data_IF_087597805423
#
_entry.id   IF_087597805423
#
_cell.length_a   1.000
_cell.length_b   1.000
_cell.length_c   1.000
_cell.angle_alpha   90.00
_cell.angle_beta   90.00
_cell.angle_gamma   90.00
#
_symmetry.space_group_name_H-M   'P 1'
#
loop_
_entity.id
_entity.type
_entity.pdbx_description
1 polymer ?
2 water ?
#
# COMPACT_ATOMS: atom_id res chain seq x y z
N UNK A 4 3.43 13.36 20.62
CA UNK A 4 3.92 12.10 20.07
C UNK A 4 4.90 12.29 18.93
N UNK A 5 4.60 13.26 18.05
CA UNK A 5 5.48 13.51 16.91
C UNK A 5 6.86 13.98 17.35
N UNK A 6 6.94 14.69 18.47
CA UNK A 6 8.23 15.15 18.98
C UNK A 6 9.12 14.00 19.43
N UNK A 7 8.54 12.82 19.67
CA UNK A 7 9.32 11.64 20.04
C UNK A 7 10.10 11.08 18.87
N UNK A 8 9.76 11.46 17.64
CA UNK A 8 10.41 10.93 16.44
C UNK A 8 11.28 11.99 15.77
N UNK A 9 11.89 12.88 16.57
CA UNK A 9 12.60 14.01 16.00
C UNK A 9 14.01 13.63 15.54
N UNK A 10 14.63 12.62 16.15
CA UNK A 10 15.93 12.16 15.70
C UNK A 10 15.88 10.69 15.31
N UNK A 11 16.98 9.98 15.49
CA UNK A 11 16.99 8.54 15.26
C UNK A 11 16.48 7.83 16.52
N UNK A 12 15.62 6.86 16.33
CA UNK A 12 14.96 6.13 17.42
C UNK A 12 15.32 4.67 17.30
N UNK A 13 15.79 4.02 18.37
CA UNK A 13 16.04 2.58 18.29
C UNK A 13 14.75 1.79 18.23
N UNK A 14 14.83 0.60 17.63
CA UNK A 14 13.67 -0.24 17.38
C UNK A 14 13.95 -1.65 17.87
N UNK A 15 12.95 -2.27 18.48
CA UNK A 15 12.98 -3.69 18.80
C UNK A 15 11.70 -4.32 18.27
N UNK A 16 11.84 -5.43 17.55
CA UNK A 16 10.70 -6.19 17.04
C UNK A 16 10.79 -7.60 17.59
N UNK A 17 9.68 -8.07 18.16
CA UNK A 17 9.57 -9.44 18.66
C UNK A 17 8.30 -10.06 18.10
N UNK A 18 8.44 -11.18 17.42
CA UNK A 18 7.32 -11.89 16.82
C UNK A 18 7.28 -13.33 17.33
N UNK A 19 6.10 -13.78 17.71
CA UNK A 19 5.84 -15.19 17.99
C UNK A 19 4.82 -15.67 16.96
N UNK A 20 5.18 -16.67 16.18
CA UNK A 20 4.34 -17.13 15.10
C UNK A 20 4.06 -18.63 15.19
N UNK A 21 2.92 -19.01 14.61
CA UNK A 21 2.58 -20.41 14.42
C UNK A 21 1.79 -20.52 13.12
N UNK A 22 2.36 -21.20 12.13
CA UNK A 22 1.75 -21.35 10.82
C UNK A 22 1.60 -22.84 10.53
N UNK A 23 0.36 -23.30 10.37
CA UNK A 23 0.07 -24.71 10.11
C UNK A 23 0.69 -25.63 11.15
N UNK A 24 0.87 -25.11 12.36
CA UNK A 24 1.43 -25.89 13.45
C UNK A 24 2.92 -25.73 13.65
N UNK A 25 3.61 -24.98 12.79
CA UNK A 25 5.05 -24.78 12.91
C UNK A 25 5.31 -23.55 13.77
N UNK A 26 5.74 -23.77 15.01
CA UNK A 26 6.05 -22.67 15.92
C UNK A 26 7.40 -22.05 15.58
N UNK A 27 7.47 -20.72 15.67
CA UNK A 27 8.71 -20.01 15.41
C UNK A 27 8.64 -18.64 16.05
N UNK A 28 9.83 -18.07 16.28
CA UNK A 28 9.95 -16.75 16.89
C UNK A 28 11.00 -15.94 16.15
N UNK A 29 10.77 -14.63 16.09
CA UNK A 29 11.66 -13.69 15.41
C UNK A 29 11.96 -12.52 16.34
N UNK A 30 13.22 -12.08 16.33
CA UNK A 30 13.64 -10.91 17.08
C UNK A 30 14.43 -9.98 16.17
N UNK A 31 14.12 -8.69 16.23
CA UNK A 31 14.75 -7.73 15.35
C UNK A 31 15.19 -6.48 16.10
N UNK A 32 16.30 -5.92 15.63
CA UNK A 32 16.86 -4.71 16.21
C UNK A 32 17.35 -3.78 15.10
N UNK A 33 17.23 -2.48 15.35
CA UNK A 33 17.63 -1.50 14.37
C UNK A 33 17.26 -0.10 14.81
N UNK A 34 17.05 0.77 13.81
CA UNK A 34 16.77 2.18 14.09
C UNK A 34 15.88 2.76 13.00
N UNK A 35 15.12 3.78 13.38
CA UNK A 35 14.25 4.47 12.45
C UNK A 35 14.44 5.96 12.54
N UNK A 36 14.15 6.64 11.42
CA UNK A 36 14.31 8.09 11.29
C UNK A 36 13.08 8.61 10.55
N UNK A 37 12.06 8.97 11.31
CA UNK A 37 10.79 9.40 10.73
C UNK A 37 10.93 10.67 9.90
N UNK A 38 11.95 11.49 10.20
CA UNK A 38 12.14 12.73 9.46
C UNK A 38 12.46 12.46 7.99
N UNK A 39 13.25 11.42 7.73
CA UNK A 39 13.59 11.00 6.37
C UNK A 39 12.88 9.72 5.95
N UNK A 40 12.00 9.19 6.80
CA UNK A 40 11.26 7.98 6.46
C UNK A 40 12.10 6.75 6.20
N UNK A 41 13.10 6.49 7.05
CA UNK A 41 14.09 5.46 6.79
C UNK A 41 14.18 4.48 7.96
N UNK A 42 14.38 3.20 7.64
CA UNK A 42 14.40 2.09 8.57
C UNK A 42 15.57 1.17 8.29
N UNK A 43 16.28 0.74 9.33
CA UNK A 43 17.27 -0.32 9.18
C UNK A 43 17.14 -1.32 10.32
N UNK A 44 16.88 -2.58 9.99
CA UNK A 44 16.74 -3.63 10.98
C UNK A 44 17.43 -4.89 10.52
N UNK A 45 17.90 -5.66 11.50
CA UNK A 45 18.40 -7.01 11.30
C UNK A 45 17.52 -7.95 12.10
N UNK A 46 16.93 -8.93 11.41
CA UNK A 46 16.02 -9.89 12.02
C UNK A 46 16.69 -11.24 12.15
N UNK A 47 16.39 -11.95 13.23
CA UNK A 47 16.96 -13.26 13.53
C UNK A 47 15.82 -14.20 13.90
N UNK A 48 15.84 -15.40 13.35
CA UNK A 48 14.90 -16.44 13.78
C UNK A 48 15.46 -17.07 15.05
N UNK A 49 14.83 -16.79 16.18
CA UNK A 49 15.32 -17.27 17.47
C UNK A 49 14.92 -18.72 17.76
N UNK A 50 14.40 -19.44 16.78
CA UNK A 50 14.02 -20.85 16.94
C UNK A 50 14.57 -21.70 15.81
N UNK A 51 15.77 -21.41 15.36
CA UNK A 51 16.42 -22.21 14.31
C UNK A 51 16.04 -21.71 12.92
N UNK A 52 15.53 -22.61 12.09
CA UNK A 52 15.12 -22.28 10.74
C UNK A 52 13.69 -21.71 10.72
N UNK A 53 13.45 -20.80 9.79
CA UNK A 53 12.15 -20.15 9.68
C UNK A 53 11.24 -20.98 8.78
N UNK A 54 10.05 -21.39 9.23
CA UNK A 54 9.19 -22.25 8.41
C UNK A 54 8.48 -21.54 7.27
N UNK A 55 8.71 -20.24 7.10
CA UNK A 55 8.11 -19.48 5.99
C UNK A 55 9.21 -18.63 5.37
N UNK A 56 9.02 -18.18 4.13
CA UNK A 56 9.99 -17.24 3.54
C UNK A 56 10.00 -15.93 4.30
N UNK A 57 11.19 -15.39 4.53
CA UNK A 57 11.35 -14.07 5.14
C UNK A 57 10.48 -12.99 4.48
N UNK A 58 10.39 -12.89 3.15
CA UNK A 58 9.56 -11.84 2.55
C UNK A 58 8.10 -11.84 3.02
N UNK A 59 7.56 -13.00 3.39
CA UNK A 59 6.17 -13.04 3.85
C UNK A 59 5.99 -12.35 5.19
N UNK A 60 7.08 -12.09 5.92
CA UNK A 60 7.01 -11.50 7.25
C UNK A 60 7.28 -10.00 7.26
N UNK A 61 7.61 -9.41 6.11
CA UNK A 61 8.16 -8.04 6.10
C UNK A 61 7.09 -7.04 6.51
N UNK A 62 5.87 -7.16 5.96
CA UNK A 62 4.82 -6.21 6.31
C UNK A 62 4.38 -6.33 7.76
N UNK A 63 4.63 -7.47 8.40
CA UNK A 63 4.22 -7.63 9.80
C UNK A 63 5.25 -7.07 10.76
N UNK A 64 6.54 -7.23 10.46
CA UNK A 64 7.60 -7.00 11.43
C UNK A 64 7.67 -5.56 11.90
N UNK A 66 6.13 -0.62 11.45
CA UNK A 66 6.19 0.50 12.37
C UNK A 66 5.99 1.76 11.55
N UNK A 67 4.76 1.93 11.09
CA UNK A 67 4.39 3.05 10.21
C UNK A 67 4.45 4.40 10.90
N UNK A 68 4.78 4.44 12.21
CA UNK A 68 5.14 5.68 12.86
C UNK A 68 6.49 6.22 12.37
N UNK A 69 7.16 5.49 11.48
CA UNK A 69 8.40 5.96 10.87
C UNK A 69 8.21 6.36 9.41
N UNK A 70 6.97 6.40 8.93
CA UNK A 70 6.70 6.95 7.62
C UNK A 70 7.02 8.43 7.61
N UNK A 71 7.52 8.93 6.48
CA UNK A 71 7.76 10.36 6.33
C UNK A 71 6.47 11.00 5.85
N UNK A 72 5.85 11.79 6.73
CA UNK A 72 4.71 12.61 6.34
C UNK A 72 5.21 13.99 5.96
N UNK A 73 4.95 14.47 4.74
CA UNK A 73 5.34 15.85 4.40
C UNK A 73 4.68 16.83 5.35
N UNK A 74 5.25 18.04 5.39
CA UNK A 74 4.83 19.03 6.38
C UNK A 74 3.35 19.36 6.26
N UNK A 75 2.78 19.32 5.05
CA UNK A 75 1.38 19.67 4.86
C UNK A 75 0.43 18.54 5.24
N UNK A 76 0.94 17.38 5.64
CA UNK A 76 0.09 16.26 6.08
C UNK A 76 0.36 15.89 7.54
N UNK A 77 1.03 16.75 8.29
CA UNK A 77 1.41 16.41 9.66
C UNK A 77 0.18 16.16 10.53
N UNK A 78 -0.89 16.92 10.32
CA UNK A 78 -2.12 16.71 11.08
C UNK A 78 -2.91 15.50 10.61
N UNK A 79 -2.32 14.65 9.76
CA UNK A 79 -2.92 13.40 9.34
C UNK A 79 -2.07 12.19 9.72
N UNK A 80 -1.08 12.37 10.60
CA UNK A 80 -0.17 11.30 10.99
C UNK A 80 -0.73 10.66 12.26
N UNK A 81 -1.57 9.65 12.08
CA UNK A 81 -2.18 8.97 13.22
C UNK A 81 -1.13 8.21 14.03
N UNK A 82 -0.17 7.58 13.36
CA UNK A 82 0.74 6.65 14.04
C UNK A 82 1.59 7.37 15.08
N UNK A 83 2.17 8.52 14.72
CA UNK A 83 2.97 9.26 15.69
C UNK A 83 2.11 9.89 16.78
N UNK A 84 0.83 10.16 16.48
CA UNK A 84 -0.02 10.84 17.46
C UNK A 84 -0.50 9.91 18.56
N UNK A 85 -0.46 8.60 18.35
CA UNK A 85 -0.83 7.63 19.38
C UNK A 85 0.31 7.33 20.33
N UNK A 86 1.52 7.77 20.02
CA UNK A 86 2.67 7.51 20.87
C UNK A 86 2.67 8.46 22.08
N UNK A 87 3.29 8.05 23.20
CA UNK A 87 4.08 6.83 23.41
C UNK A 87 3.26 5.58 23.78
N UNK A 88 2.03 5.76 24.25
CA UNK A 88 1.23 4.61 24.69
C UNK A 88 0.96 3.65 23.54
N UNK A 89 0.91 4.14 22.31
CA UNK A 89 0.94 3.30 21.14
C UNK A 89 -0.43 2.89 20.63
N UNK A 90 -0.42 1.91 19.74
CA UNK A 90 -1.64 1.43 19.10
C UNK A 90 -1.58 -0.09 18.94
N UNK A 91 -2.73 -0.67 18.64
CA UNK A 91 -2.86 -2.09 18.33
C UNK A 91 -3.11 -2.23 16.84
N UNK A 92 -2.23 -2.96 16.17
CA UNK A 92 -2.35 -3.21 14.73
C UNK A 92 -2.78 -4.64 14.51
N UNK A 93 -3.88 -4.83 13.79
CA UNK A 93 -4.39 -6.15 13.45
C UNK A 93 -4.56 -6.25 11.94
N UNK A 94 -4.22 -7.42 11.40
CA UNK A 94 -4.23 -7.61 9.96
C UNK A 94 -4.73 -9.00 9.59
N UNK A 95 -5.28 -9.09 8.39
CA UNK A 95 -5.55 -10.35 7.72
C UNK A 95 -4.83 -10.32 6.38
N UNK A 96 -3.91 -11.25 6.18
CA UNK A 96 -3.12 -11.31 4.96
C UNK A 96 -3.48 -12.60 4.23
N UNK A 97 -4.14 -12.45 3.08
CA UNK A 97 -4.59 -13.60 2.29
C UNK A 97 -3.63 -13.79 1.13
N UNK A 98 -2.91 -14.91 1.13
CA UNK A 98 -2.09 -15.31 0.00
C UNK A 98 -2.97 -16.06 -0.99
N UNK A 99 -3.01 -15.59 -2.23
CA UNK A 99 -3.96 -16.14 -3.19
C UNK A 99 -3.60 -17.58 -3.53
N UNK A 100 -4.63 -18.43 -3.59
CA UNK A 100 -4.51 -19.87 -3.78
C UNK A 100 -3.72 -20.54 -2.67
N UNK A 101 -3.59 -19.90 -1.52
CA UNK A 101 -2.87 -20.47 -0.39
C UNK A 101 -3.54 -19.97 0.89
N UNK A 102 -2.82 -20.08 2.01
CA UNK A 102 -3.37 -19.80 3.32
C UNK A 102 -3.46 -18.32 3.64
N UNK A 103 -3.66 -18.05 4.94
CA UNK A 103 -3.91 -16.71 5.41
C UNK A 103 -3.17 -16.49 6.73
N UNK A 104 -2.51 -15.33 6.84
CA UNK A 104 -1.98 -14.87 8.12
C UNK A 104 -3.01 -13.98 8.80
N UNK A 105 -3.19 -14.18 10.09
CA UNK A 105 -3.96 -13.27 10.93
C UNK A 105 -3.05 -12.77 12.04
N UNK A 106 -2.91 -11.45 12.16
CA UNK A 106 -1.90 -10.85 13.00
C UNK A 106 -2.53 -9.88 13.98
N UNK A 107 -1.91 -9.79 15.16
CA UNK A 107 -2.22 -8.76 16.14
C UNK A 107 -0.92 -8.29 16.74
N UNK A 108 -0.75 -6.97 16.82
CA UNK A 108 0.50 -6.39 17.28
C UNK A 108 0.23 -5.19 18.16
N UNK A 109 1.13 -4.97 19.11
CA UNK A 109 1.14 -3.76 19.93
C UNK A 109 2.43 -3.02 19.64
N UNK A 110 2.30 -1.77 19.20
CA UNK A 110 3.44 -0.92 18.87
C UNK A 110 3.46 0.20 19.89
N UNK A 111 4.54 0.28 20.66
CA UNK A 111 4.58 1.17 21.82
C UNK A 111 6.02 1.56 22.09
N UNK A 112 6.19 2.60 22.91
CA UNK A 112 7.50 2.95 23.44
C UNK A 112 7.71 2.18 24.73
N UNK A 113 8.91 1.59 24.87
CA UNK A 113 9.34 0.96 26.12
C UNK A 113 10.70 1.58 26.44
N UNK A 114 10.69 2.54 27.36
CA UNK A 114 11.87 3.39 27.52
C UNK A 114 11.98 4.30 26.32
N UNK A 115 13.20 4.41 25.78
CA UNK A 115 13.46 5.20 24.59
C UNK A 115 13.31 4.40 23.30
N UNK A 116 12.87 3.15 23.39
CA UNK A 116 12.85 2.23 22.26
C UNK A 116 11.43 2.04 21.75
N UNK A 117 11.24 2.21 20.45
CA UNK A 117 10.00 1.81 19.80
C UNK A 117 9.96 0.29 19.68
N UNK A 118 8.90 -0.32 20.21
CA UNK A 118 8.81 -1.77 20.29
C UNK A 118 7.56 -2.24 19.54
N UNK A 119 7.71 -3.30 18.76
CA UNK A 119 6.63 -3.93 18.01
C UNK A 119 6.57 -5.40 18.40
N UNK A 120 5.55 -5.77 19.17
CA UNK A 120 5.35 -7.14 19.64
C UNK A 120 4.17 -7.76 18.90
N UNK A 121 4.41 -8.88 18.23
CA UNK A 121 3.44 -9.46 17.31
C UNK A 121 3.13 -10.89 17.70
N UNK A 122 1.86 -11.26 17.59
CA UNK A 122 1.42 -12.64 17.55
C UNK A 122 0.87 -12.91 16.15
N UNK A 123 1.30 -14.01 15.54
CA UNK A 123 0.92 -14.33 14.17
C UNK A 123 0.42 -15.77 14.11
N UNK A 124 -0.74 -15.97 13.51
CA UNK A 124 -1.30 -17.30 13.26
C UNK A 124 -1.48 -17.49 11.77
N UNK A 125 -0.98 -18.61 11.25
CA UNK A 125 -1.19 -18.95 9.86
C UNK A 125 -2.02 -20.22 9.70
N UNK A 126 -3.08 -20.16 8.92
CA UNK A 126 -4.00 -21.29 8.76
C UNK A 126 -4.25 -21.54 7.28
N UNK A 127 -4.57 -22.81 6.96
CA UNK A 127 -5.03 -23.23 5.64
C UNK A 127 -3.97 -23.03 4.56
N UNK A 128 -2.70 -23.13 4.91
CA UNK A 128 -1.65 -23.10 3.91
C UNK A 128 -1.44 -24.48 3.33
N UNK A 129 -0.86 -24.52 2.13
CA UNK A 129 -0.61 -25.77 1.41
C UNK A 129 0.86 -26.15 1.56
N UNK A 130 1.10 -27.38 2.04
CA UNK A 130 2.46 -27.86 2.24
C UNK A 130 3.28 -27.77 0.96
N UNK A 131 2.65 -27.93 -0.19
CA UNK A 131 3.29 -27.82 -1.49
C UNK A 131 3.27 -26.39 -2.04
N UNK A 132 2.57 -25.48 -1.39
CA UNK A 132 2.38 -24.14 -1.91
C UNK A 132 3.65 -23.31 -1.94
N UNK A 133 3.49 -22.05 -2.33
CA UNK A 133 4.63 -21.16 -2.44
C UNK A 133 5.21 -20.81 -1.08
N UNK A 134 4.35 -20.69 -0.06
CA UNK A 134 4.78 -20.23 1.26
C UNK A 134 5.52 -21.37 1.96
N UNK A 135 4.82 -22.44 2.28
CA UNK A 135 5.44 -23.55 3.00
C UNK A 135 6.43 -24.33 2.13
N UNK A 136 6.32 -24.22 0.80
CA UNK A 136 7.31 -24.80 -0.08
C UNK A 136 8.55 -23.98 -0.29
N UNK A 137 8.61 -22.77 0.29
CA UNK A 137 9.78 -21.89 0.19
C UNK A 137 10.17 -21.66 -1.27
N UNK A 138 9.20 -21.24 -2.07
CA UNK A 138 9.41 -20.99 -3.49
C UNK A 138 9.37 -19.50 -3.80
N UNK A 139 9.26 -18.64 -2.80
CA UNK A 139 9.30 -17.20 -3.03
C UNK A 139 10.75 -16.73 -3.16
N UNK A 140 10.92 -15.66 -3.95
CA UNK A 140 12.22 -15.02 -4.12
C UNK A 140 12.39 -13.89 -3.13
N UNK A 141 13.64 -13.51 -2.89
CA UNK A 141 14.00 -12.68 -1.73
C UNK A 141 13.75 -11.19 -2.00
N UNK A 142 12.48 -10.82 -2.15
CA UNK A 142 12.14 -9.41 -2.34
C UNK A 142 10.68 -9.18 -1.97
N UNK A 143 10.36 -7.92 -1.72
CA UNK A 143 9.00 -7.46 -1.40
C UNK A 143 8.71 -6.25 -2.26
N UNK A 144 7.64 -6.32 -3.05
CA UNK A 144 7.32 -5.26 -4.00
C UNK A 144 5.90 -4.77 -3.78
N UNK A 145 5.75 -3.45 -3.66
CA UNK A 145 4.43 -2.84 -3.64
C UNK A 145 3.72 -3.06 -4.97
N UNK A 146 2.41 -3.20 -4.91
CA UNK A 146 1.57 -3.14 -6.10
C UNK A 146 1.21 -1.69 -6.33
N UNK A 147 1.53 -1.18 -7.53
CA UNK A 147 1.29 0.23 -7.83
C UNK A 147 -0.20 0.49 -8.02
N UNK A 148 -0.69 1.55 -7.43
CA UNK A 148 -2.12 1.89 -7.42
C UNK A 148 -2.37 3.10 -8.28
N UNK A 149 -3.39 3.03 -9.13
CA UNK A 149 -3.76 4.16 -9.99
C UNK A 149 -4.52 5.20 -9.18
N UNK A 150 -4.09 6.46 -9.29
CA UNK A 150 -4.53 7.52 -8.39
C UNK A 150 -4.86 8.76 -9.20
N UNK A 151 -5.89 9.54 -8.77
CA UNK A 151 -6.20 10.80 -9.46
C UNK A 151 -4.99 11.72 -9.61
N UNK A 152 -4.69 12.10 -10.85
CA UNK A 152 -3.59 13.03 -11.11
C UNK A 152 -4.09 14.29 -11.81
N UNK A 155 -5.02 17.62 -15.44
CA UNK A 155 -4.21 18.26 -16.45
C UNK A 155 -3.00 17.39 -16.79
N UNK A 156 -2.73 17.22 -18.09
CA UNK A 156 -1.80 16.21 -18.56
C UNK A 156 -1.73 16.32 -20.08
N UNK A 157 -0.53 16.08 -20.62
CA UNK A 157 -0.36 15.94 -22.05
C UNK A 157 -0.71 14.51 -22.46
N UNK A 158 -1.29 14.36 -23.64
CA UNK A 158 -2.14 13.24 -23.89
C UNK A 158 -3.59 13.55 -23.62
N UNK A 159 -3.88 14.78 -23.19
CA UNK A 159 -5.18 15.39 -23.34
C UNK A 159 -5.51 15.67 -24.80
N UNK A 160 -4.55 15.49 -25.70
CA UNK A 160 -4.86 15.48 -27.13
C UNK A 160 -5.87 14.40 -27.45
N UNK A 161 -5.84 13.28 -26.72
CA UNK A 161 -6.86 12.24 -26.89
C UNK A 161 -8.25 12.77 -26.59
N UNK A 162 -8.37 13.65 -25.58
CA UNK A 162 -9.68 14.17 -25.20
C UNK A 162 -10.37 14.84 -26.38
N UNK A 163 -9.69 15.77 -27.04
CA UNK A 163 -10.29 16.47 -28.15
C UNK A 163 -9.99 15.83 -29.50
N UNK A 164 -9.06 14.88 -29.58
CA UNK A 164 -9.04 13.97 -30.71
C UNK A 164 -10.34 13.18 -30.75
N UNK A 165 -10.80 12.69 -29.59
CA UNK A 165 -12.10 12.05 -29.48
C UNK A 165 -13.21 13.04 -29.78
N UNK A 166 -13.10 14.26 -29.24
CA UNK A 166 -14.04 15.33 -29.57
C UNK A 166 -14.14 15.51 -31.09
N UNK A 167 -13.00 15.70 -31.75
CA UNK A 167 -12.99 15.80 -33.21
C UNK A 167 -13.63 14.57 -33.86
N UNK A 168 -13.26 13.39 -33.37
CA UNK A 168 -13.82 12.15 -33.89
C UNK A 168 -15.33 12.20 -33.95
N UNK A 169 -15.98 12.32 -32.80
CA UNK A 169 -17.45 12.31 -32.75
C UNK A 169 -18.03 13.43 -33.60
N UNK A 170 -17.51 14.66 -33.43
CA UNK A 170 -18.05 15.82 -34.14
C UNK A 170 -17.88 15.71 -35.65
N UNK A 171 -17.00 14.85 -36.14
CA UNK A 171 -16.86 14.68 -37.58
C UNK A 171 -17.48 13.39 -38.11
N UNK A 172 -17.44 12.30 -37.34
CA UNK A 172 -18.19 11.13 -37.76
C UNK A 172 -19.68 11.43 -37.71
N UNK A 173 -20.11 12.31 -36.80
CA UNK A 173 -21.45 12.86 -36.87
C UNK A 173 -21.69 13.52 -38.21
N UNK A 174 -20.70 14.28 -38.69
CA UNK A 174 -20.82 14.95 -39.97
C UNK A 174 -20.91 13.94 -41.10
N UNK A 175 -19.92 13.04 -41.21
CA UNK A 175 -19.83 12.18 -42.38
C UNK A 175 -20.93 11.12 -42.37
N UNK A 176 -21.22 10.52 -41.22
CA UNK A 176 -22.29 9.53 -41.16
C UNK A 176 -23.65 10.22 -41.22
N UNK A 177 -23.73 11.43 -40.66
CA UNK A 177 -24.95 12.20 -40.82
C UNK A 177 -25.13 12.73 -42.22
N UNK A 178 -24.02 13.07 -42.89
CA UNK A 178 -24.10 13.61 -44.24
C UNK A 178 -24.70 12.60 -45.21
N UNK A 179 -24.28 11.34 -45.10
CA UNK A 179 -24.84 10.32 -45.97
C UNK A 179 -26.29 10.04 -45.60
N UNK A 180 -26.61 10.10 -44.30
CA UNK A 180 -28.01 9.99 -43.88
C UNK A 180 -28.85 11.09 -44.53
N UNK A 181 -28.43 12.35 -44.37
CA UNK A 181 -29.19 13.44 -44.93
C UNK A 181 -29.39 13.32 -46.42
N UNK A 182 -28.42 12.73 -47.12
CA UNK A 182 -28.54 12.60 -48.56
C UNK A 182 -29.38 11.41 -48.98
N UNK A 183 -29.35 10.30 -48.22
CA UNK A 183 -30.10 9.12 -48.65
C UNK A 183 -31.59 9.30 -48.35
N UNK A 184 -31.94 10.03 -47.28
CA UNK A 184 -33.29 10.57 -47.20
C UNK A 184 -33.35 11.85 -48.03
N UNK A 185 -34.52 12.48 -48.06
CA UNK A 185 -34.72 13.65 -48.90
C UNK A 185 -34.39 14.96 -48.21
N UNK A 186 -34.18 14.96 -46.89
CA UNK A 186 -34.02 16.19 -46.12
C UNK A 186 -32.59 16.31 -45.61
N UNK A 187 -31.98 17.47 -45.84
CA UNK A 187 -30.69 17.80 -45.26
C UNK A 187 -30.81 18.53 -43.93
N UNK A 188 -32.00 19.01 -43.57
CA UNK A 188 -32.22 19.48 -42.21
C UNK A 188 -31.88 18.41 -41.20
N UNK A 189 -32.03 17.14 -41.58
CA UNK A 189 -31.56 16.06 -40.73
C UNK A 189 -30.04 16.12 -40.56
N UNK A 190 -29.30 16.36 -41.65
CA UNK A 190 -27.84 16.33 -41.55
C UNK A 190 -27.30 17.47 -40.70
N UNK A 191 -28.05 18.58 -40.58
CA UNK A 191 -27.61 19.67 -39.73
C UNK A 191 -27.97 19.38 -38.27
N UNK A 192 -29.13 18.79 -38.01
CA UNK A 192 -29.46 18.40 -36.65
C UNK A 192 -28.48 17.37 -36.13
N UNK A 193 -28.04 16.45 -36.99
CA UNK A 193 -27.15 15.37 -36.55
C UNK A 193 -25.79 15.93 -36.16
N UNK A 194 -25.27 16.91 -36.91
CA UNK A 194 -23.95 17.45 -36.59
C UNK A 194 -24.01 18.30 -35.32
N UNK A 195 -25.09 19.07 -35.14
CA UNK A 195 -25.26 19.79 -33.88
C UNK A 195 -25.46 18.82 -32.72
N UNK A 196 -26.22 17.74 -32.95
CA UNK A 196 -26.36 16.71 -31.94
C UNK A 196 -25.00 16.08 -31.62
N UNK A 197 -24.16 15.88 -32.64
CA UNK A 197 -22.81 15.41 -32.39
C UNK A 197 -21.99 16.41 -31.59
N UNK A 198 -22.25 17.70 -31.81
CA UNK A 198 -21.59 18.74 -31.02
C UNK A 198 -22.00 18.67 -29.56
N UNK A 199 -23.31 18.55 -29.31
CA UNK A 199 -23.81 18.48 -27.95
C UNK A 199 -23.27 17.25 -27.24
N UNK A 200 -23.26 16.10 -27.91
CA UNK A 200 -22.75 14.88 -27.28
C UNK A 200 -21.24 15.01 -27.06
N UNK A 201 -20.51 15.54 -28.05
CA UNK A 201 -19.07 15.77 -27.87
C UNK A 201 -18.81 16.71 -26.71
N UNK A 202 -19.58 17.80 -26.62
CA UNK A 202 -19.39 18.76 -25.53
C UNK A 202 -19.69 18.10 -24.18
N UNK A 203 -20.75 17.31 -24.11
CA UNK A 203 -21.08 16.65 -22.85
C UNK A 203 -20.00 15.64 -22.46
N UNK A 204 -19.37 14.99 -23.44
CA UNK A 204 -18.45 13.90 -23.13
C UNK A 204 -17.06 14.42 -22.74
N UNK A 205 -16.53 15.38 -23.51
CA UNK A 205 -15.14 15.80 -23.34
C UNK A 205 -14.99 17.25 -22.90
N UNK A 206 -16.03 17.85 -22.35
CA UNK A 206 -15.86 19.12 -21.65
C UNK A 206 -15.69 18.97 -20.13
N UNK A 207 -16.25 17.96 -19.45
CA UNK A 207 -16.09 17.90 -17.99
C UNK A 207 -14.70 17.46 -17.61
N UNK A 208 -14.24 17.83 -16.40
CA UNK A 208 -12.88 17.45 -15.96
C UNK A 208 -12.83 16.06 -15.30
N UNK A 209 -12.76 15.05 -16.16
CA UNK A 209 -12.70 13.67 -15.67
C UNK A 209 -11.37 13.43 -14.97
N UNK A 210 -11.35 12.84 -13.78
CA UNK A 210 -10.09 12.55 -13.11
C UNK A 210 -9.28 11.54 -13.92
N UNK A 211 -8.01 11.86 -14.12
CA UNK A 211 -7.11 10.99 -14.87
C UNK A 211 -6.50 9.98 -13.90
N UNK A 212 -6.63 8.70 -14.23
CA UNK A 212 -6.20 7.61 -13.35
C UNK A 212 -4.93 6.99 -13.91
N UNK A 213 -3.80 7.41 -13.34
CA UNK A 213 -2.49 6.97 -13.78
C UNK A 213 -1.74 6.36 -12.60
N UNK A 214 -0.84 5.44 -12.92
CA UNK A 214 0.08 4.93 -11.91
C UNK A 214 1.36 5.75 -11.95
N UNK A 215 1.77 6.25 -10.80
CA UNK A 215 3.05 6.93 -10.70
C UNK A 215 4.17 5.95 -11.07
N UNK A 216 5.16 6.37 -11.86
CA UNK A 216 6.26 5.44 -12.19
C UNK A 216 7.15 5.12 -11.01
N UNK A 217 7.31 6.04 -10.06
CA UNK A 217 8.24 5.88 -8.95
C UNK A 217 7.57 5.58 -7.62
N UNK A 218 6.36 6.08 -7.40
CA UNK A 218 5.70 6.01 -6.09
C UNK A 218 4.47 5.11 -6.20
N UNK A 219 4.47 4.03 -5.41
CA UNK A 219 3.49 2.97 -5.62
C UNK A 219 2.10 3.37 -5.12
N UNK A 220 2.03 4.15 -4.03
CA UNK A 220 0.77 4.56 -3.41
C UNK A 220 -0.05 3.36 -2.94
N UNK A 221 0.62 2.29 -2.51
CA UNK A 221 -0.06 1.02 -2.28
C UNK A 221 -0.98 1.08 -1.06
N UNK A 222 -0.44 1.47 0.10
CA UNK A 222 -1.22 1.50 1.32
C UNK A 222 -2.21 2.65 1.26
N UNK A 223 -3.50 2.33 1.36
CA UNK A 223 -4.57 3.33 1.35
C UNK A 223 -5.17 3.41 2.74
N UNK A 224 -4.94 4.53 3.42
CA UNK A 224 -5.35 4.71 4.81
C UNK A 224 -6.63 5.55 4.83
N UNK A 225 -7.61 5.11 5.61
CA UNK A 225 -8.81 5.88 5.87
C UNK A 225 -9.12 5.86 7.37
N UNK A 226 -9.79 6.91 7.82
CA UNK A 226 -10.11 7.03 9.24
C UNK A 226 -11.23 6.07 9.62
N UNK A 227 -11.19 5.61 10.87
CA UNK A 227 -12.22 4.73 11.44
C UNK A 227 -12.67 5.39 12.73
N UNK A 228 -13.66 6.29 12.63
CA UNK A 228 -14.04 7.13 13.76
C UNK A 228 -14.76 6.35 14.85
N UNK A 229 -15.32 5.17 14.55
CA UNK A 229 -16.01 4.43 15.59
C UNK A 229 -15.04 3.72 16.54
N UNK A 230 -13.89 3.28 16.03
CA UNK A 230 -12.84 2.71 16.87
C UNK A 230 -11.72 3.70 17.14
N UNK A 231 -11.92 4.98 16.81
CA UNK A 231 -10.95 6.05 17.06
C UNK A 231 -9.59 5.78 16.42
N UNK A 232 -9.57 4.99 15.34
CA UNK A 232 -8.34 4.62 14.68
C UNK A 232 -8.44 4.75 13.18
N UNK A 233 -7.71 3.88 12.49
CA UNK A 233 -7.62 3.90 11.03
C UNK A 233 -7.85 2.50 10.49
N UNK A 234 -8.12 2.44 9.19
CA UNK A 234 -8.16 1.20 8.45
C UNK A 234 -7.40 1.40 7.14
N UNK A 235 -6.88 0.29 6.60
CA UNK A 235 -6.07 0.38 5.39
C UNK A 235 -6.07 -0.97 4.70
N UNK A 236 -5.83 -0.93 3.38
CA UNK A 236 -5.64 -2.14 2.60
C UNK A 236 -4.56 -1.89 1.56
N UNK A 237 -3.97 -2.99 1.08
CA UNK A 237 -2.96 -2.95 0.04
C UNK A 237 -2.66 -4.38 -0.39
N UNK A 238 -1.89 -4.50 -1.47
CA UNK A 238 -1.49 -5.79 -2.02
C UNK A 238 0.03 -5.83 -2.16
N UNK A 239 0.61 -6.99 -1.83
CA UNK A 239 2.05 -7.19 -1.94
C UNK A 239 2.31 -8.23 -3.02
N UNK A 240 3.35 -8.00 -3.82
CA UNK A 240 3.72 -8.88 -4.92
C UNK A 240 4.97 -9.66 -4.53
N UNK A 241 4.87 -10.99 -4.58
CA UNK A 241 6.00 -11.88 -4.31
C UNK A 241 6.33 -12.65 -5.58
N UNK A 242 7.59 -12.65 -5.95
CA UNK A 242 8.04 -13.35 -7.15
C UNK A 242 8.38 -14.79 -6.81
N UNK A 243 7.90 -15.72 -7.63
CA UNK A 243 8.08 -17.15 -7.41
C UNK A 243 9.26 -17.62 -8.26
N UNK A 244 9.87 -18.73 -7.81
CA UNK A 244 11.04 -19.26 -8.51
C UNK A 244 10.73 -19.72 -9.93
N UNK A 245 9.47 -20.03 -10.23
CA UNK A 245 9.10 -20.47 -11.57
C UNK A 245 8.89 -19.30 -12.55
N UNK A 246 9.00 -18.07 -12.08
CA UNK A 246 8.75 -16.91 -12.90
C UNK A 246 7.38 -16.28 -12.73
N UNK A 247 6.51 -16.91 -11.94
CA UNK A 247 5.18 -16.36 -11.67
C UNK A 247 5.26 -15.37 -10.51
N UNK A 248 4.12 -14.75 -10.20
CA UNK A 248 4.02 -13.86 -9.05
C UNK A 248 2.96 -14.40 -8.11
N UNK A 249 3.12 -14.07 -6.83
CA UNK A 249 2.19 -14.47 -5.79
C UNK A 249 1.72 -13.22 -5.06
N UNK A 250 0.41 -13.04 -4.96
CA UNK A 250 -0.14 -11.84 -4.35
C UNK A 250 -0.66 -12.13 -2.95
N UNK A 251 -0.55 -11.12 -2.08
CA UNK A 251 -1.04 -11.20 -0.72
C UNK A 251 -1.86 -9.94 -0.43
N UNK A 252 -3.15 -10.13 -0.12
CA UNK A 252 -4.06 -9.03 0.13
C UNK A 252 -4.04 -8.70 1.62
N UNK A 253 -3.68 -7.45 1.95
CA UNK A 253 -3.58 -7.01 3.33
C UNK A 253 -4.80 -6.17 3.70
N UNK A 254 -5.39 -6.47 4.85
CA UNK A 254 -6.41 -5.63 5.45
C UNK A 254 -5.95 -5.27 6.85
N UNK A 255 -6.09 -4.00 7.22
CA UNK A 255 -5.45 -3.49 8.42
C UNK A 255 -6.41 -2.62 9.22
N UNK A 256 -6.37 -2.76 10.54
CA UNK A 256 -7.10 -1.91 11.46
C UNK A 256 -6.19 -1.56 12.63
N UNK A 257 -6.13 -0.28 12.96
CA UNK A 257 -5.29 0.21 14.05
C UNK A 257 -6.15 0.95 15.06
N UNK A 258 -5.94 0.67 16.34
CA UNK A 258 -6.70 1.28 17.42
C UNK A 258 -5.70 1.77 18.48
N UNK A 259 -5.81 3.03 18.92
CA UNK A 259 -4.86 3.53 19.92
C UNK A 259 -5.08 2.89 21.28
N UNK A 260 -3.97 2.70 22.00
CA UNK A 260 -4.05 2.14 23.35
C UNK A 260 -4.38 3.21 24.37
N UNK A 261 -3.90 4.43 24.17
CA UNK A 261 -4.11 5.47 25.15
C UNK A 261 -5.49 6.10 25.05
N UNK A 262 -5.85 6.80 26.11
CA UNK A 262 -7.09 7.55 26.23
C UNK A 262 -7.04 8.90 25.54
N UNK A 263 -5.85 9.39 25.22
CA UNK A 263 -5.68 10.75 24.75
C UNK A 263 -6.12 10.92 23.33
N UNK A 264 -6.10 12.18 22.87
CA UNK A 264 -6.51 12.48 21.50
C UNK A 264 -5.50 11.95 20.50
N UNK A 265 -6.02 11.46 19.37
CA UNK A 265 -5.20 11.05 18.25
C UNK A 265 -5.66 11.83 17.02
N UNK A 266 -4.86 11.77 15.97
CA UNK A 266 -5.16 12.47 14.72
C UNK A 266 -5.82 11.48 13.78
N UNK A 267 -7.14 11.60 13.64
CA UNK A 267 -7.86 10.83 12.64
C UNK A 267 -7.65 11.48 11.28
N UNK A 268 -7.07 10.78 10.31
CA UNK A 268 -6.70 11.42 9.05
C UNK A 268 -7.81 11.34 8.02
N UNK A 269 -7.68 12.19 6.99
CA UNK A 269 -8.42 11.93 5.78
C UNK A 269 -7.67 10.91 4.93
N UNK A 270 -8.30 10.49 3.85
CA UNK A 270 -7.74 9.41 3.05
C UNK A 270 -6.43 9.84 2.40
N UNK A 271 -5.42 8.98 2.48
CA UNK A 271 -4.12 9.26 1.89
C UNK A 271 -3.40 7.93 1.68
N UNK A 272 -2.20 8.00 1.09
CA UNK A 272 -1.47 6.82 0.67
C UNK A 272 -0.08 6.80 1.28
N UNK A 273 0.45 5.59 1.42
CA UNK A 273 1.84 5.35 1.80
C UNK A 273 2.55 4.63 0.67
N UNK A 274 3.74 5.10 0.33
CA UNK A 274 4.61 4.46 -0.65
C UNK A 274 5.83 3.94 0.09
N UNK A 275 6.18 2.69 -0.16
CA UNK A 275 7.28 2.07 0.58
C UNK A 275 8.16 1.27 -0.35
N UNK A 276 9.41 1.12 0.08
CA UNK A 276 10.45 0.43 -0.68
C UNK A 276 11.25 -0.42 0.29
N UNK A 277 11.31 -1.72 0.05
CA UNK A 277 11.95 -2.67 0.94
C UNK A 277 13.15 -3.31 0.25
N UNK A 278 14.31 -3.24 0.91
CA UNK A 278 15.54 -3.85 0.42
C UNK A 278 15.92 -4.97 1.37
N UNK A 279 15.96 -6.20 0.86
CA UNK A 279 16.25 -7.37 1.65
C UNK A 279 17.63 -7.89 1.28
N UNK A 280 18.47 -8.12 2.30
CA UNK A 280 19.83 -8.57 2.07
C UNK A 280 20.24 -9.49 3.21
N UNK A 281 21.49 -9.96 3.16
CA UNK A 281 22.05 -10.85 4.15
C UNK A 281 23.26 -10.22 4.81
N UNK A 282 23.62 -10.78 5.96
CA UNK A 282 24.84 -10.45 6.69
C UNK A 282 25.82 -11.60 6.47
N UNK A 283 26.95 -11.37 5.80
CA UNK A 283 27.85 -12.49 5.47
C UNK A 283 28.47 -13.17 6.68
N UNK A 284 28.55 -12.49 7.83
CA UNK A 284 29.15 -13.07 9.03
C UNK A 284 28.11 -13.70 9.96
N UNK A 285 26.87 -13.82 9.53
CA UNK A 285 25.79 -14.31 10.38
C UNK A 285 25.46 -15.75 10.00
N UNK A 286 25.66 -16.67 10.94
CA UNK A 286 25.37 -18.07 10.71
C UNK A 286 23.96 -18.47 11.12
N UNK A 287 23.20 -17.58 11.76
CA UNK A 287 21.81 -17.86 12.06
C UNK A 287 20.92 -17.41 10.91
N UNK A 288 19.76 -18.04 10.80
CA UNK A 288 18.77 -17.62 9.83
C UNK A 288 18.31 -16.20 10.14
N UNK A 289 18.42 -15.32 9.15
CA UNK A 289 18.31 -13.89 9.41
C UNK A 289 17.88 -13.16 8.15
N UNK A 290 17.45 -11.92 8.35
CA UNK A 290 17.14 -11.02 7.25
C UNK A 290 17.56 -9.61 7.64
N UNK A 291 18.37 -8.99 6.78
CA UNK A 291 18.69 -7.57 6.90
C UNK A 291 17.71 -6.80 6.00
N UNK A 292 17.13 -5.73 6.54
CA UNK A 292 16.05 -5.03 5.86
C UNK A 292 16.30 -3.54 5.89
N UNK A 293 16.21 -2.90 4.72
CA UNK A 293 16.27 -1.45 4.59
C UNK A 293 14.98 -0.98 3.94
N UNK A 294 14.35 0.03 4.55
CA UNK A 294 12.99 0.42 4.20
C UNK A 294 12.89 1.93 4.11
N UNK A 295 12.14 2.40 3.10
CA UNK A 295 11.80 3.80 2.94
C UNK A 295 10.30 3.91 2.75
N UNK A 296 9.66 4.76 3.54
CA UNK A 296 8.20 4.93 3.50
C UNK A 296 7.88 6.42 3.45
N UNK A 297 7.00 6.80 2.53
CA UNK A 297 6.59 8.19 2.35
C UNK A 297 5.07 8.26 2.24
N UNK A 298 4.48 9.30 2.84
CA UNK A 298 3.05 9.55 2.76
C UNK A 298 2.77 10.58 1.68
N UNK A 299 1.60 10.47 1.07
CA UNK A 299 1.17 11.40 0.02
C UNK A 299 -0.35 11.31 -0.10
N UNK A 300 -0.91 12.17 -0.95
CA UNK A 300 -2.33 12.08 -1.27
C UNK A 300 -3.19 13.15 -0.66
N UNK A 301 -2.63 14.36 -0.53
CA UNK A 301 -3.29 15.55 0.03
C UNK A 301 -3.37 15.47 1.54
N UNK A 302 -2.73 22.21 -1.77
CA UNK A 302 -3.66 23.24 -2.23
C UNK A 302 -5.10 22.77 -2.29
#
# INVERSE_FOLDING_TARGET
>A
MSKGEELFTGVVPILVELDGDVNGHKFSVRGEGEGDATNGKLTLKFICTTGKLPVPWPTLVTTLXVQCFSRYPDHMKRHDFFKSAMPEGYVQERTISFKDDGTYKTRAEVKFEGDTLVNRIELKGIDFKEDGNILGHKLEYNVLDVFRSIPTQMDYKGQKLAEQIFQGIILVSAVIGFIYGYVTEQFGWTVYIVMAGFAVSCLLTLPPWPMYRRNPLNSHNVYITADKQKNGIKANFKIRHNVEDGSVQLADHYQQNTPIGDGPVLLPDNHYLSTQSVLSKDPNEKRDHMVLLEFVTAAGITHHHHHHHHHH
#
